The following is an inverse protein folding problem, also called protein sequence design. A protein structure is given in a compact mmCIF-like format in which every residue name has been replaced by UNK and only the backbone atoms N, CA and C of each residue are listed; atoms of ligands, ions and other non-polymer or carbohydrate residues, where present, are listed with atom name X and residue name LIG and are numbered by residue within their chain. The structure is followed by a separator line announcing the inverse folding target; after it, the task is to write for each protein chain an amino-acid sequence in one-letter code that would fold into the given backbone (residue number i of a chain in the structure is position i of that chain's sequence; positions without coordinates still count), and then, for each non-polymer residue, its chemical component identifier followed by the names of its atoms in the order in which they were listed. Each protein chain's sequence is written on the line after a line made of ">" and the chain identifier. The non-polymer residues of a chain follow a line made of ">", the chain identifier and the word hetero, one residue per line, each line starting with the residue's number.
data_IF_784796713830
#
_entry.id   IF_784796713830
#
_cell.length_a   1.000
_cell.length_b   1.000
_cell.length_c   1.000
_cell.angle_alpha   90.00
_cell.angle_beta   90.00
_cell.angle_gamma   90.00
#
_symmetry.space_group_name_H-M   'P 1'
#
loop_
_entity.id
_entity.type
_entity.pdbx_description
1 polymer ?
#
# COMPACT_ATOMS: atom_id res chain seq x y z
N UNK A 1 17.78 -2.05 -6.34
CA UNK A 1 16.24 -3.75 -6.97
C UNK A 1 14.94 -2.54 -6.70
N UNK A 2 13.99 -2.83 -8.18
CA UNK A 2 12.74 -2.53 -8.14
C UNK A 2 11.96 -3.11 -6.66
N UNK A 3 11.09 -2.07 -6.57
CA UNK A 3 10.33 -2.05 -5.20
C UNK A 3 8.97 -3.10 -5.62
N UNK A 4 8.83 -3.59 -6.96
CA UNK A 4 7.71 -4.70 -7.15
C UNK A 4 7.51 -5.65 -6.64
N UNK A 5 9.35 -6.22 -6.55
CA UNK A 5 9.22 -7.62 -5.52
C UNK A 5 8.32 -7.30 -4.03
N UNK A 6 9.19 -6.23 -3.67
CA UNK A 6 8.11 -5.82 -2.08
C UNK A 6 6.64 -6.01 -2.07
N UNK A 7 6.09 -5.19 -3.14
CA UNK A 7 4.60 -5.60 -3.74
C UNK A 7 3.90 -6.68 -3.54
N UNK A 8 4.37 -7.64 -4.65
CA UNK A 8 3.92 -8.81 -4.62
C UNK A 8 4.33 -9.43 -3.31
N UNK A 9 5.29 -9.07 -2.18
CA UNK A 9 5.84 -10.15 -1.25
C UNK A 9 4.94 -9.64 -0.38
N UNK A 10 4.37 -8.46 0.12
CA UNK A 10 3.40 -8.07 0.69
C UNK A 10 1.83 -8.49 0.73
N UNK A 11 1.55 -8.21 -0.80
CA UNK A 11 0.29 -8.31 -1.27
C UNK A 11 -0.31 -9.47 -0.79
N UNK A 12 1.11 -10.84 -1.12
CA UNK A 12 0.78 -11.99 -0.42
C UNK A 12 0.79 -12.28 0.77
N UNK A 13 1.29 -11.71 1.64
CA UNK A 13 1.09 -12.06 3.10
C UNK A 13 -0.47 -11.41 3.73
N UNK A 14 -0.60 -10.77 2.94
CA UNK A 14 -2.04 -9.53 3.41
C UNK A 14 -3.25 -10.31 2.26
N UNK A 15 -3.07 -11.47 1.64
CA UNK A 15 -3.84 -11.96 0.40
C UNK A 15 -4.76 -10.88 0.07
N UNK A 16 -4.37 -9.69 -0.19
CA UNK A 16 -5.08 -8.87 -1.68
C UNK A 16 -4.33 -8.98 -2.35
N UNK A 17 -5.05 -8.54 -3.62
CA UNK A 17 -4.76 -8.48 -5.02
C UNK A 17 -3.25 -7.33 -5.05
N UNK A 18 -2.57 -7.29 -5.70
CA UNK A 18 -1.41 -6.59 -5.79
C UNK A 18 -1.75 -5.00 -6.57
N UNK A 19 -3.31 -5.48 -7.04
CA UNK A 19 -3.38 -4.13 -7.85
C UNK A 19 -4.16 -3.59 -6.66
N UNK A 20 -4.62 -3.96 -5.44
CA UNK A 20 -5.21 -3.20 -4.64
C UNK A 20 -4.10 -2.80 -3.30
N UNK A 21 -3.15 -3.21 -3.55
CA UNK A 21 -1.90 -2.65 -2.69
C UNK A 21 -1.42 -1.24 -2.93
N UNK A 22 -2.11 -0.42 -2.06
CA UNK A 22 -0.83 1.05 -1.93
C UNK A 22 0.18 1.17 -1.33
N UNK A 23 1.59 1.28 -1.28
CA UNK A 23 2.98 1.54 -0.54
C UNK A 23 2.82 2.88 -0.15
N UNK A 24 3.23 3.86 0.56
CA UNK A 24 3.69 4.89 1.32
C UNK A 24 4.94 5.01 2.05
N UNK A 25 5.88 5.78 1.28
CA UNK A 25 7.07 6.01 2.49
C UNK A 25 7.05 7.62 2.44
N UNK A 26 7.03 8.25 3.49
CA UNK A 26 7.50 9.94 3.70
C UNK A 26 6.49 10.72 2.60
N UNK A 27 4.85 10.04 2.89
CA UNK A 27 4.16 10.91 1.90
C UNK A 27 4.09 10.92 0.34
N UNK A 28 4.89 9.63 -0.01
CA UNK A 28 5.43 9.70 -1.80
C UNK A 28 5.08 7.66 -1.70
N UNK A 29 3.96 7.93 -2.79
CA UNK A 29 3.43 6.32 -3.66
C UNK A 29 4.54 5.68 -3.79
N UNK A 30 5.32 4.73 -3.41
CA UNK A 30 5.69 3.47 -4.36
C UNK A 30 5.69 2.85 -5.26
N UNK A 31 6.14 3.22 -6.80
CA UNK A 31 5.96 3.13 -7.92
C UNK A 31 6.38 1.74 -8.13
N UNK A 32 6.47 0.72 -9.17
CA UNK A 32 7.09 -0.60 -8.90
C UNK A 32 7.88 -0.60 -10.10
N UNK A 33 8.39 0.85 -10.26
CA UNK A 33 9.92 0.66 -10.95
C UNK A 33 11.00 1.24 -10.30
N UNK A 34 10.09 2.31 -8.73
CA UNK A 34 11.17 2.60 -7.87
C UNK A 34 12.05 2.03 -7.24
N UNK A 35 13.20 2.05 -6.31
CA UNK A 35 14.28 1.75 -5.61
C UNK A 35 14.17 2.58 -4.45
N UNK A 36 14.42 1.58 -3.43
CA UNK A 36 15.01 2.02 -2.06
C UNK A 36 16.22 3.55 -2.19
N UNK A 37 16.88 3.23 -3.10
CA UNK A 37 17.88 4.66 -3.69
C UNK A 37 17.39 5.83 -4.00
N UNK A 38 16.34 5.86 -5.04
CA UNK A 38 16.05 6.89 -5.43
C UNK A 38 14.97 7.18 -4.14
N UNK A 39 13.52 6.57 -3.63
CA UNK A 39 13.16 7.16 -2.46
C UNK A 39 13.56 7.12 -1.19
N UNK A 40 15.18 7.20 -1.68
CA UNK A 40 15.94 7.40 -0.01
C UNK A 40 15.33 6.51 0.93
N UNK A 41 15.25 5.45 1.03
CA UNK A 41 14.62 4.59 1.99
C UNK A 41 15.84 4.10 2.62
N UNK A 42 16.05 4.03 3.91
CA UNK A 42 17.07 3.74 4.93
C UNK A 42 17.06 2.77 5.41
N UNK A 43 17.70 1.69 5.85
CA UNK A 43 17.67 0.43 6.87
C UNK A 43 16.81 0.69 7.89
N UNK A 44 15.73 0.21 8.39
CA UNK A 44 14.58 0.55 9.70
C UNK A 44 13.43 1.59 8.99
N UNK A 45 13.70 2.10 7.71
CA UNK A 45 12.70 3.38 7.47
C UNK A 45 11.41 2.36 7.51
N UNK A 46 10.31 2.94 8.15
CA UNK A 46 8.81 2.14 8.20
C UNK A 46 8.52 2.79 6.37
N UNK A 47 7.36 1.62 6.24
CA UNK A 47 6.10 1.91 4.75
C UNK A 47 4.98 1.55 5.41
N UNK A 48 4.32 2.71 4.88
CA UNK A 48 2.95 2.29 5.33
C UNK A 48 2.24 1.49 3.79
N UNK A 49 1.24 0.67 4.50
CA UNK A 49 0.70 -0.04 3.60
C UNK A 49 -0.87 -0.11 3.79
N UNK A 50 -1.44 0.18 2.68
CA UNK A 50 -3.10 0.63 2.20
C UNK A 50 -3.38 -0.40 1.56
N UNK A 51 -5.23 -1.26 2.16
CA UNK A 51 -5.94 -1.96 0.71
C UNK A 51 -6.76 -0.97 0.32
N UNK A 52 -6.08 -0.63 -0.81
CA UNK A 52 -7.44 0.31 -2.00
C UNK A 52 -8.79 -1.08 -2.22
N UNK A 53 -9.64 -0.47 -1.37
CA UNK A 53 -11.54 -0.85 -1.75
C UNK A 53 -11.86 0.49 -2.87
N UNK A 54 -12.20 0.03 -4.33
CA UNK A 54 -13.05 0.96 -4.68
C UNK A 54 -14.64 1.11 -3.98
N UNK A 55 -14.52 2.02 -3.66
CA UNK A 55 -16.02 2.79 -3.54
C UNK A 55 -16.34 3.05 -4.13
N UNK A 56 -17.33 2.25 -4.82
CA UNK A 56 -18.40 2.62 -5.73
C UNK A 56 -18.80 4.59 -5.70
N UNK A 57 -18.88 5.30 -6.66
CA UNK A 57 -19.07 6.73 -6.57
C UNK A 57 -20.36 6.60 -5.60
N UNK A 58 -20.24 6.84 -4.43
CA UNK A 58 -21.58 7.35 -3.92
C UNK A 58 -21.47 7.17 -2.39
N UNK A 59 -21.02 6.48 -1.66
CA UNK A 59 -20.63 6.36 -0.38
C UNK A 59 -19.29 5.92 0.18
N UNK A 60 -19.02 7.05 0.64
CA UNK A 60 -17.54 6.57 1.35
C UNK A 60 -17.84 6.08 2.82
N UNK A 61 -17.97 4.74 2.67
CA UNK A 61 -17.66 4.35 4.54
C UNK A 61 -16.31 4.25 5.00
N UNK A 62 -15.95 5.27 6.21
CA UNK A 62 -15.08 4.71 7.16
C UNK A 62 -15.01 3.33 7.94
N UNK A 63 -14.33 2.28 7.34
CA UNK A 63 -14.46 1.12 7.57
C UNK A 63 -13.80 0.30 8.91
N UNK A 64 -13.29 0.07 10.27
CA UNK A 64 -12.65 -0.16 11.09
C UNK A 64 -12.78 -1.72 11.95
N UNK A 65 -11.83 -2.49 11.61
CA UNK A 65 -12.31 -4.18 12.36
C UNK A 65 -13.48 -4.79 11.56
N UNK A 66 -13.99 -4.61 9.89
CA UNK A 66 -14.75 -4.97 9.63
C UNK A 66 -16.07 -4.71 9.84
N UNK A 67 -16.68 -3.14 10.81
CA UNK A 67 -17.39 -2.17 10.99
C UNK A 67 -17.48 -1.35 10.53
N UNK A 68 -18.15 -0.65 9.81
CA UNK A 68 -18.90 0.64 8.98
C UNK A 68 -18.85 1.60 10.14
N UNK A 69 -17.92 2.90 10.45
CA UNK A 69 -17.70 3.65 11.74
C UNK A 69 -18.26 4.81 10.77
N UNK A 70 -19.28 5.48 11.69
CA UNK A 70 -20.17 6.82 11.51
C UNK A 70 -19.45 8.08 12.05
#
# INVERSE_FOLDING_TARGET
>A
MPMIKLKHQVASQLEIPVNNLCLLHREKYIRNQDTADSLAIRHNDAILAFELTKVNKGDIHIVENNQVVY
#
